data_IF_847978346728
#
_entry.id   IF_847978346728
#
_cell.length_a   1.000
_cell.length_b   1.000
_cell.length_c   1.000
_cell.angle_alpha   90.00
_cell.angle_beta   90.00
_cell.angle_gamma   90.00
#
_symmetry.space_group_name_H-M   'P 1'
#
loop_
_entity.id
_entity.type
_entity.pdbx_description
1 polymer ?
#
# COMPACT_ATOMS: atom_id res chain seq x y z
N UNK A 1 9.24 -1.07 15.10
CA UNK A 1 9.31 0.24 15.43
C UNK A 1 8.26 1.50 14.46
N UNK A 2 7.39 1.65 15.58
CA UNK A 2 6.48 2.89 15.10
C UNK A 2 7.25 4.02 14.47
N UNK A 3 7.44 4.18 12.73
CA UNK A 3 8.16 5.53 12.66
C UNK A 3 7.11 6.78 12.19
N UNK A 4 7.34 7.53 12.27
CA UNK A 4 7.09 8.98 11.73
C UNK A 4 6.16 9.04 10.58
N UNK A 5 5.16 9.92 10.50
CA UNK A 5 4.53 9.41 9.24
C UNK A 5 4.91 10.66 8.40
N UNK A 6 5.36 10.74 6.81
CA UNK A 6 5.98 11.44 6.19
C UNK A 6 5.11 12.03 5.61
N UNK A 7 5.15 13.91 5.14
CA UNK A 7 4.41 14.62 4.53
C UNK A 7 4.87 15.06 3.46
N UNK A 8 5.86 14.82 2.94
CA UNK A 8 7.04 15.33 2.17
C UNK A 8 6.58 14.69 0.55
N UNK A 9 5.20 16.10 -0.02
CA UNK A 9 5.06 15.36 -1.28
C UNK A 9 5.98 15.08 -2.84
N UNK A 10 7.46 15.97 -2.47
CA UNK A 10 8.23 15.05 -3.33
C UNK A 10 9.04 14.28 -3.06
N UNK A 11 8.82 13.89 -1.64
CA UNK A 11 9.45 12.11 -1.61
C UNK A 11 8.10 11.32 -1.98
N UNK A 12 7.44 11.92 -1.70
CA UNK A 12 6.01 11.09 -1.43
C UNK A 12 5.69 10.76 -3.47
N UNK A 13 5.88 11.69 -4.29
CA UNK A 13 5.88 11.76 -5.80
C UNK A 13 7.06 11.05 -6.53
N UNK A 14 7.91 10.25 -5.81
CA UNK A 14 9.08 9.60 -6.08
C UNK A 14 8.69 8.12 -6.11
N UNK A 15 8.94 7.35 -7.13
CA UNK A 15 8.74 5.76 -7.82
C UNK A 15 9.56 5.09 -6.82
N UNK A 16 8.88 4.20 -5.93
CA UNK A 16 9.48 3.01 -5.27
C UNK A 16 10.74 2.25 -5.76
N UNK A 17 11.82 1.66 -5.27
CA UNK A 17 12.54 0.60 -5.63
C UNK A 17 11.84 -0.58 -5.27
N UNK A 18 12.14 -1.71 -6.27
CA UNK A 18 12.13 -3.47 -5.77
C UNK A 18 12.23 -3.35 -4.77
N UNK A 19 11.35 -4.19 -3.74
CA UNK A 19 12.45 -4.71 -2.52
C UNK A 19 12.70 -6.18 -2.66
N UNK A 20 13.11 -6.47 -1.83
CA UNK A 20 14.15 -8.11 -1.20
C UNK A 20 13.85 -7.94 0.27
N UNK A 21 14.03 -9.82 0.03
CA UNK A 21 14.05 -9.79 1.92
C UNK A 21 14.53 -9.37 2.60
N UNK A 22 16.19 -8.58 2.15
CA UNK A 22 16.91 -8.03 3.15
C UNK A 22 15.77 -6.68 3.69
N UNK A 23 14.71 -6.50 3.04
CA UNK A 23 14.31 -5.11 3.35
C UNK A 23 12.67 -5.84 4.89
N UNK A 24 13.24 -6.89 5.07
CA UNK A 24 12.10 -7.32 5.89
C UNK A 24 11.91 -6.21 7.25
N UNK A 25 12.93 -5.52 8.01
CA UNK A 25 12.38 -4.31 9.24
C UNK A 25 11.92 -3.95 8.47
N UNK A 26 12.22 -3.05 7.80
CA UNK A 26 11.26 -1.82 6.82
C UNK A 26 9.47 -2.32 6.97
N UNK A 27 9.04 -3.72 6.37
CA UNK A 27 7.99 -4.25 6.47
C UNK A 27 7.24 -4.41 8.16
N UNK A 28 8.25 -4.67 8.82
CA UNK A 28 7.68 -5.01 10.40
C UNK A 28 7.43 -3.39 10.71
N UNK A 29 8.33 -2.66 10.50
CA UNK A 29 8.24 -1.40 10.76
C UNK A 29 7.03 -0.10 10.00
N UNK A 30 6.89 -1.13 8.91
CA UNK A 30 5.39 -0.52 8.43
C UNK A 30 4.29 -0.91 9.16
N UNK A 31 4.12 -2.52 9.38
CA UNK A 31 3.38 -3.04 9.99
C UNK A 31 2.82 -2.60 11.36
N UNK A 32 3.76 -2.42 11.92
CA UNK A 32 3.65 -1.84 13.37
C UNK A 32 2.66 -0.23 13.71
N UNK A 33 3.95 0.56 12.67
CA UNK A 33 3.04 2.27 12.18
C UNK A 33 2.09 1.84 11.68
N UNK A 34 0.94 1.04 10.82
CA UNK A 34 -0.11 0.57 10.02
C UNK A 34 -1.32 0.49 11.57
N UNK A 35 -0.73 -0.37 12.42
CA UNK A 35 -0.90 -0.92 13.29
C UNK A 35 -1.36 0.61 15.16
N UNK A 36 -0.48 1.35 15.18
CA UNK A 36 -0.46 2.28 16.03
C UNK A 36 -1.46 3.20 14.96
N UNK A 37 -1.72 3.47 14.11
CA UNK A 37 -3.03 3.91 13.57
C UNK A 37 -4.23 3.34 13.03
N UNK A 38 -4.23 2.72 13.55
CA UNK A 38 -5.64 1.58 13.01
C UNK A 38 -6.90 2.43 13.34
N UNK A 39 -6.97 3.48 14.05
CA UNK A 39 -8.37 4.08 14.51
C UNK A 39 -8.77 5.00 12.94
N UNK A 40 -7.16 5.44 12.41
CA UNK A 40 -8.17 6.18 11.16
C UNK A 40 -7.10 5.78 9.64
N UNK A 41 -6.53 4.20 9.72
CA UNK A 41 -6.02 3.99 8.21
C UNK A 41 -5.79 2.53 8.56
N UNK A 42 -6.20 2.50 7.20
CA UNK A 42 -6.38 1.13 7.29
C UNK A 42 -5.21 0.31 5.78
N UNK A 43 -4.11 0.60 5.40
CA UNK A 43 -3.75 0.94 4.77
C UNK A 43 -2.32 1.60 4.50
N UNK A 44 -1.00 1.54 4.72
CA UNK A 44 0.08 2.20 4.56
C UNK A 44 1.23 1.89 3.23
N UNK A 45 1.96 2.31 2.61
CA UNK A 45 2.95 2.22 2.02
C UNK A 45 4.06 2.49 2.87
N UNK A 46 5.23 1.59 2.21
CA UNK A 46 6.91 2.16 2.74
C UNK A 46 7.19 3.59 2.45
N UNK A 47 6.92 4.02 1.40
CA UNK A 47 7.16 5.42 1.33
C UNK A 47 6.23 6.44 2.20
N UNK A 48 5.38 5.96 3.39
CA UNK A 48 5.04 6.83 4.03
C UNK A 48 5.62 6.69 5.46
N UNK A 49 6.61 5.98 5.46
CA UNK A 49 7.64 6.05 6.44
C UNK A 49 9.18 5.81 5.91
N UNK A 50 8.80 6.59 5.52
CA UNK A 50 10.30 7.08 4.62
C UNK A 50 11.34 6.57 4.24
N UNK A 51 10.72 5.22 3.60
CA UNK A 51 11.53 3.99 2.69
C UNK A 51 10.99 4.09 1.53
N UNK A 52 11.63 4.43 0.54
CA UNK A 52 11.50 4.23 -1.00
C UNK A 52 10.98 2.76 -1.96
N UNK A 53 10.57 1.81 -0.99
CA UNK A 53 10.76 0.18 -1.34
C UNK A 53 8.84 0.31 -1.45
N UNK A 54 9.28 -1.03 -2.64
CA UNK A 54 7.63 -1.64 -3.05
C UNK A 54 7.09 -2.71 -1.91
N UNK A 55 6.83 -2.23 -0.85
CA UNK A 55 6.01 -2.47 0.08
C UNK A 55 4.98 -1.47 0.35
N UNK A 56 3.41 -2.71 0.93
CA UNK A 56 2.56 -2.16 1.00
C UNK A 56 1.74 -3.02 2.41
N UNK A 57 1.38 -2.74 3.59
CA UNK A 57 0.51 -3.64 4.33
C UNK A 57 -0.86 -2.83 4.55
N UNK A 58 -1.54 -3.99 4.62
CA UNK A 58 -3.06 -3.06 3.97
C UNK A 58 -3.94 -4.14 5.25
N UNK A 59 -5.04 -3.59 5.65
CA UNK A 59 -6.08 -4.13 6.39
C UNK A 59 -6.97 -5.32 5.70
N UNK A 60 -6.74 -7.25 6.07
CA UNK A 60 -7.81 -7.45 5.33
C UNK A 60 -9.15 -8.50 6.40
N UNK A 61 -9.71 -9.39 5.86
CA UNK A 61 -10.72 -9.52 6.47
C UNK A 61 -10.33 -10.80 7.64
N UNK A 62 -8.95 -10.86 7.75
CA UNK A 62 -8.04 -12.21 8.24
C UNK A 62 -7.39 -11.26 9.58
N UNK A 63 -7.01 -9.95 9.21
CA UNK A 63 -5.95 -9.09 9.93
C UNK A 63 -5.54 -8.95 9.03
N UNK A 64 -3.80 -8.38 8.97
CA UNK A 64 -3.27 -7.87 8.23
C UNK A 64 -2.66 -8.20 7.09
N UNK A 65 -2.28 -8.02 5.88
CA UNK A 65 -1.60 -8.49 4.85
C UNK A 65 -0.21 -7.37 4.81
N UNK A 66 0.66 -8.26 4.22
CA UNK A 66 2.14 -7.46 3.93
C UNK A 66 2.96 -8.16 2.43
N UNK A 67 2.56 -6.92 1.47
CA UNK A 67 3.01 -7.42 -0.11
C UNK A 67 4.02 -6.72 -0.33
N UNK A 68 5.00 -8.11 -0.65
CA UNK A 68 6.26 -7.32 -1.52
C UNK A 68 6.01 -6.57 -3.34
N UNK A 69 6.33 -5.89 -3.70
CA UNK A 69 6.95 -5.35 -4.74
C UNK A 69 5.31 -5.91 -5.89
N UNK A 70 3.80 -5.48 -5.54
CA UNK A 70 3.00 -6.21 -5.53
C UNK A 70 2.92 -5.21 -7.58
N UNK A 71 1.76 -5.82 -8.08
CA UNK A 71 1.82 -5.55 -9.60
C UNK A 71 0.48 -6.27 -9.82
N UNK A 72 -0.34 -5.32 -10.60
CA UNK A 72 -1.69 -5.78 -10.96
C UNK A 72 -1.76 -6.43 -12.46
N UNK A 73 -1.87 -7.57 -11.96
CA UNK A 73 -2.43 -8.29 -13.42
C UNK A 73 -3.01 -8.08 -14.38
N UNK A 74 -4.34 -8.33 -13.90
CA UNK A 74 -5.90 -8.02 -14.47
C UNK A 74 -6.68 -7.34 -13.13
N UNK A 75 -8.15 -6.17 -13.83
CA UNK A 75 -8.74 -5.94 -13.19
C UNK A 75 -10.12 -5.67 -14.05
N UNK A 76 -11.29 -5.42 -12.95
CA UNK A 76 -12.38 -5.51 -13.71
C UNK A 76 -13.63 -4.73 -12.89
N UNK A 77 -14.66 -3.82 -13.34
CA UNK A 77 -15.28 -3.21 -12.56
C UNK A 77 -15.18 -1.85 -11.86
N UNK A 78 -14.87 -1.06 -12.90
CA UNK A 78 -14.35 0.46 -12.70
C UNK A 78 -15.25 0.91 -12.13
N UNK A 79 -14.99 1.81 -11.06
CA UNK A 79 -15.93 2.94 -10.74
C UNK A 79 -15.20 4.32 -9.97
N UNK A 80 -15.79 5.48 -10.04
CA UNK A 80 -15.18 6.75 -9.62
C UNK A 80 -15.61 6.51 -7.83
N UNK A 81 -14.34 7.43 -7.14
CA UNK A 81 -14.50 7.24 -6.00
C UNK A 81 -13.73 8.88 -5.53
N UNK A 82 -13.54 8.77 -4.27
CA UNK A 82 -12.89 9.72 -3.36
C UNK A 82 -12.11 9.29 -2.06
N UNK A 83 -10.89 9.79 -1.83
CA UNK A 83 -10.11 8.85 -0.97
C UNK A 83 -9.53 9.99 -0.07
N UNK A 84 -9.05 9.76 0.73
CA UNK A 84 -8.22 10.86 1.82
C UNK A 84 -6.79 9.65 2.12
N UNK A 85 -5.74 9.97 2.60
CA UNK A 85 -4.71 9.18 2.78
C UNK A 85 -3.69 9.81 4.13
N UNK A 86 -3.31 9.17 5.41
CA UNK A 86 -2.43 9.39 6.51
C UNK A 86 -1.78 10.72 5.88
N UNK A 87 -0.98 10.79 4.89
CA UNK A 87 0.36 11.57 4.28
C UNK A 87 -0.17 13.03 3.67
N UNK A 88 -1.26 12.98 3.00
CA UNK A 88 -1.88 13.76 2.63
C UNK A 88 -3.19 14.69 3.59
N UNK A 89 -3.42 15.91 2.90
CA UNK A 89 -4.32 16.56 3.76
C UNK A 89 -5.78 16.47 2.40
N UNK A 90 -6.59 16.09 3.26
CA UNK A 90 -7.91 15.96 2.14
C UNK A 90 -8.02 14.83 1.83
N UNK A 91 -9.42 15.01 0.77
CA UNK A 91 -9.76 13.62 -0.22
C UNK A 91 -9.55 14.21 -1.41
N UNK A 92 -9.30 13.22 -2.30
CA UNK A 92 -9.17 13.13 -3.84
C UNK A 92 -10.10 12.51 -4.73
N UNK A 93 -10.58 12.81 -5.66
CA UNK A 93 -11.25 12.05 -6.55
C UNK A 93 -10.51 11.14 -7.23
N UNK A 94 -10.48 10.01 -7.15
CA UNK A 94 -9.81 8.69 -7.94
C UNK A 94 -10.48 7.98 -8.35
N UNK A 95 -10.20 6.81 -9.52
CA UNK A 95 -10.87 5.38 -10.18
C UNK A 95 -10.38 4.29 -9.82
N UNK A 96 -10.83 3.65 -9.06
CA UNK A 96 -11.04 2.42 -8.58
C UNK A 96 -11.45 1.44 -9.20
N UNK A 97 -10.82 -0.17 -9.29
CA UNK A 97 -11.33 -1.39 -9.57
C UNK A 97 -11.88 -2.26 -8.94
N UNK A 98 -13.25 -2.98 -8.88
CA UNK A 98 -13.84 -3.51 -7.86
C UNK A 98 -13.21 -5.26 -7.69
N UNK A 99 -12.45 -5.37 -8.43
CA UNK A 99 -11.37 -6.61 -8.46
C UNK A 99 -9.90 -6.23 -9.23
N UNK A 100 -9.49 -7.07 -8.77
CA UNK A 100 -8.36 -6.92 -9.05
C UNK A 100 -7.41 -8.26 -8.67
N UNK A 101 -6.49 -9.04 -9.80
CA UNK A 101 -5.56 -10.10 -9.52
C UNK A 101 -3.97 -9.32 -9.62
N UNK A 102 -4.06 -9.81 -7.88
CA UNK A 102 -2.41 -9.13 -7.96
C UNK A 102 -0.96 -10.13 -7.95
N UNK A 103 0.05 -9.80 -8.13
CA UNK A 103 1.26 -10.71 -8.13
C UNK A 103 1.86 -9.77 -7.21
N UNK A 104 2.28 -10.49 -6.41
CA UNK A 104 3.31 -10.09 -4.73
C UNK A 104 4.52 -10.80 -4.37
N UNK A 105 5.10 -11.03 -3.63
CA UNK A 105 5.85 -11.31 -3.14
C UNK A 105 5.99 -11.42 -1.36
N UNK A 106 5.78 -12.55 -0.75
CA UNK A 106 6.30 -12.77 0.90
C UNK A 106 7.46 -12.25 1.09
N UNK A 107 7.46 -11.73 2.39
CA UNK A 107 8.42 -10.98 3.25
C UNK A 107 10.09 -11.77 3.01
N UNK A 108 9.73 -13.71 2.98
CA UNK A 108 10.73 -14.13 2.04
C UNK A 108 10.87 -14.58 0.96
N UNK A 109 10.55 -13.37 -0.24
CA UNK A 109 10.92 -13.92 -1.52
C UNK A 109 10.16 -14.41 -1.93
N UNK A 110 9.08 -15.44 -1.64
CA UNK A 110 8.20 -16.19 -2.86
C UNK A 110 7.15 -15.75 -3.72
N UNK A 111 6.76 -16.20 -4.40
CA UNK A 111 5.65 -14.92 -5.37
C UNK A 111 4.68 -16.04 -5.00
N UNK A 112 3.56 -14.86 -4.82
CA UNK A 112 2.30 -15.40 -4.78
C UNK A 112 1.11 -14.73 -6.15
N UNK A 113 0.17 -15.09 -6.29
CA UNK A 113 -1.19 -14.42 -7.16
C UNK A 113 -2.40 -14.59 -6.52
N UNK A 114 -3.28 -13.55 -5.86
CA UNK A 114 -4.18 -13.79 -5.16
C UNK A 114 -5.48 -12.10 -6.19
N UNK A 115 -6.68 -12.98 -6.28
CA UNK A 115 -7.74 -11.88 -6.10
C UNK A 115 -8.21 -11.42 -5.01
N UNK A 116 -8.24 -10.01 -4.82
CA UNK A 116 -8.74 -9.15 -4.23
C UNK A 116 -10.07 -7.99 -4.90
N UNK A 117 -11.18 -8.33 -3.90
CA UNK A 117 -12.21 -7.82 -4.47
C UNK A 117 -12.80 -6.63 -2.94
N UNK A 118 -13.36 -5.67 -3.59
CA UNK A 118 -14.26 -4.85 -2.63
C UNK A 118 -13.13 -3.91 -1.85
N UNK A 119 -13.50 -3.72 -0.55
CA UNK A 119 -12.52 -2.52 0.05
C UNK A 119 -11.02 -3.19 0.46
N UNK A 120 -10.92 -4.87 0.70
CA UNK A 120 -9.45 -5.05 0.68
C UNK A 120 -8.84 -4.86 -0.81
N UNK A 121 -9.46 -4.63 -2.29
CA UNK A 121 -8.87 -4.30 -3.51
C UNK A 121 -8.65 -3.27 -3.46
N UNK A 122 -9.74 -2.14 -3.03
CA UNK A 122 -9.64 -0.23 -3.01
C UNK A 122 -8.28 -0.35 -2.36
N UNK A 123 -7.83 -0.58 -1.06
CA UNK A 123 -6.70 -0.27 -0.13
C UNK A 123 -5.83 -0.59 -0.64
N UNK A 124 -5.80 -1.41 -1.90
CA UNK A 124 -4.73 -2.37 -2.52
C UNK A 124 -3.88 -1.31 -3.44
N UNK A 125 -4.69 -0.84 -4.02
CA UNK A 125 -4.48 -0.02 -5.51
C UNK A 125 -4.26 1.35 -4.83
N UNK A 126 -4.87 1.90 -3.75
CA UNK A 126 -4.64 3.07 -2.97
C UNK A 126 -2.80 3.02 -2.49
N UNK A 127 -2.32 2.15 -2.40
CA UNK A 127 -1.22 2.17 -1.11
C UNK A 127 -0.10 1.61 -3.05
N UNK A 128 -0.32 1.01 -3.65
CA UNK A 128 0.15 0.80 -5.23
C UNK A 128 0.21 2.46 -5.69
N UNK A 129 -0.51 2.79 -5.74
CA UNK A 129 -0.33 4.45 -6.57
C UNK A 129 0.75 4.74 -5.62
N UNK A 130 0.83 4.61 -4.26
CA UNK A 130 1.80 5.18 -3.28
C UNK A 130 3.49 4.82 -4.02
N UNK A 131 3.63 3.66 -4.26
CA UNK A 131 4.22 2.84 -4.43
C UNK A 131 4.82 3.37 -6.17
N UNK A 132 4.41 3.88 -6.76
CA UNK A 132 4.85 4.28 -8.06
C UNK A 132 4.59 5.99 -8.04
N UNK A 133 4.57 6.80 -7.10
CA UNK A 133 4.67 7.61 -6.79
C UNK A 133 3.05 8.82 -7.10
N UNK A 134 2.07 8.13 -7.15
CA UNK A 134 1.18 9.14 -6.97
C UNK A 134 0.58 9.74 -6.03
N UNK A 135 0.36 10.71 -6.22
CA UNK A 135 -0.53 11.65 -4.85
C UNK A 135 -1.63 11.32 -4.91
N UNK A 136 -2.69 10.29 -3.81
CA UNK A 136 -3.36 10.47 -3.90
C UNK A 136 -4.13 10.21 -2.32
#
# INVERSE_FOLDING_TARGET
MIQPIVHDPLFLAQKSARATPADADTARDLLETLTAHADGCVGMAANMIGVAKRIIAVEAEDGYLVLFNPVILKNSGHYNTEEGCLSLEGVRPTKRWKSIKVQYETADGKPRIRTFTGWTAQIIQHEIDHCDGILI
#
